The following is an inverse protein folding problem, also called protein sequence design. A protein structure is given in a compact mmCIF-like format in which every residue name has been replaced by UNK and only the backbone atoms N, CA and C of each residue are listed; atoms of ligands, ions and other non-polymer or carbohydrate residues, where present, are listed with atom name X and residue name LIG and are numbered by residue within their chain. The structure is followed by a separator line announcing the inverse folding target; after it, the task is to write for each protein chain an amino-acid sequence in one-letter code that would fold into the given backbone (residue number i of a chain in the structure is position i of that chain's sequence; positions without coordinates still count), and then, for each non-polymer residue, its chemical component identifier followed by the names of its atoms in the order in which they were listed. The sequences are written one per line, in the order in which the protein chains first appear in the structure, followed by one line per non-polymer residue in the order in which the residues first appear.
data_IF_300693813599
#
_entry.id   IF_300693813599
#
_cell.length_a   1.000
_cell.length_b   1.000
_cell.length_c   1.000
_cell.angle_alpha   90.00
_cell.angle_beta   90.00
_cell.angle_gamma   90.00
#
_symmetry.space_group_name_H-M   'P 1'
#
loop_
_entity.id
_entity.type
_entity.pdbx_description
1 polymer ?
#
# COMPACT_ATOMS: atom_id res chain seq x y z
N UNK A 1 31.37 -44.03 65.86
CA UNK A 1 32.55 -42.60 64.71
C UNK A 1 32.05 -43.30 62.95
N UNK A 2 31.19 -42.01 63.13
CA UNK A 2 30.39 -41.88 61.54
C UNK A 2 31.07 -40.67 60.46
N UNK A 3 31.71 -40.79 60.01
CA UNK A 3 32.27 -39.59 58.84
C UNK A 3 30.81 -39.09 58.31
N UNK A 4 30.50 -37.56 58.60
CA UNK A 4 29.48 -37.46 57.15
C UNK A 4 30.00 -36.92 56.43
N UNK A 5 29.96 -37.43 54.84
CA UNK A 5 30.69 -36.75 53.76
C UNK A 5 29.63 -35.76 53.13
N UNK A 6 30.28 -34.93 53.44
CA UNK A 6 29.35 -33.69 52.70
C UNK A 6 29.22 -33.43 50.93
N UNK A 7 28.70 -33.59 49.80
CA UNK A 7 28.61 -33.33 48.80
C UNK A 7 28.52 -32.14 48.56
N UNK A 8 29.06 -31.08 48.03
CA UNK A 8 28.93 -30.14 47.52
C UNK A 8 28.44 -29.89 46.33
N UNK A 9 27.23 -29.66 45.93
CA UNK A 9 26.97 -29.53 44.29
C UNK A 9 26.54 -27.88 44.31
N UNK A 10 27.91 -28.08 43.23
CA UNK A 10 28.38 -26.64 42.07
C UNK A 10 26.60 -27.04 41.33
N UNK A 11 25.82 -25.78 40.99
CA UNK A 11 24.95 -25.48 40.73
C UNK A 11 25.74 -24.72 39.27
N UNK A 12 26.05 -25.13 38.12
CA UNK A 12 25.94 -24.46 36.83
C UNK A 12 24.80 -24.00 36.46
N UNK A 13 24.98 -22.15 36.60
CA UNK A 13 23.93 -21.52 35.87
C UNK A 13 24.11 -21.85 34.57
N UNK A 14 23.57 -22.46 33.90
CA UNK A 14 23.81 -22.03 32.05
C UNK A 14 22.77 -20.71 32.34
N UNK A 15 23.57 -19.34 31.73
CA UNK A 15 22.65 -18.92 31.13
C UNK A 15 22.34 -18.73 29.91
N UNK A 16 21.01 -19.14 29.39
CA UNK A 16 20.49 -19.22 28.26
C UNK A 16 20.38 -17.73 27.78
N UNK A 17 21.82 -17.32 26.36
CA UNK A 17 21.81 -16.39 25.70
C UNK A 17 20.35 -17.25 25.08
N UNK A 18 19.12 -16.23 24.97
CA UNK A 18 18.36 -16.09 24.12
C UNK A 18 19.04 -15.56 23.12
N UNK A 19 18.82 -16.30 21.37
CA UNK A 19 19.44 -15.65 20.53
C UNK A 19 18.56 -14.15 20.21
N UNK A 20 19.51 -13.27 20.17
CA UNK A 20 19.17 -12.02 19.71
C UNK A 20 18.28 -12.48 18.77
N UNK A 21 16.71 -11.66 18.45
CA UNK A 21 16.25 -12.01 17.40
C UNK A 21 16.31 -11.41 16.17
N UNK A 22 16.74 -12.00 15.41
CA UNK A 22 17.45 -12.20 13.57
C UNK A 22 16.06 -11.54 13.15
N UNK A 23 14.62 -10.94 13.58
CA UNK A 23 13.97 -10.11 12.88
C UNK A 23 13.78 -8.95 13.30
N UNK A 24 13.36 -8.17 12.44
CA UNK A 24 13.02 -6.63 12.46
C UNK A 24 11.26 -6.51 12.23
N UNK A 25 11.29 -5.46 12.65
CA UNK A 25 10.25 -4.59 12.33
C UNK A 25 9.98 -3.82 11.59
N UNK A 26 9.13 -3.86 10.11
CA UNK A 26 9.01 -2.65 8.89
C UNK A 26 7.75 -1.74 9.63
N UNK A 27 7.61 -0.74 9.61
CA UNK A 27 6.75 -0.19 9.29
C UNK A 27 6.54 0.93 8.04
N UNK A 28 5.60 0.65 7.15
CA UNK A 28 5.73 1.53 5.34
C UNK A 28 4.78 2.59 5.79
N UNK A 29 5.17 3.77 5.62
CA UNK A 29 4.41 4.90 5.51
C UNK A 29 4.29 5.44 4.26
N UNK A 30 2.93 5.66 3.76
CA UNK A 30 2.47 6.37 2.32
C UNK A 30 2.44 7.60 2.60
N UNK A 31 2.86 8.87 1.68
CA UNK A 31 2.52 10.36 1.85
C UNK A 31 1.75 10.50 0.88
N UNK A 32 0.60 10.60 0.81
CA UNK A 32 -0.19 11.28 -0.68
C UNK A 32 0.57 12.83 -0.83
N UNK A 33 0.85 12.96 -1.94
CA UNK A 33 1.19 14.28 -2.70
C UNK A 33 1.05 14.98 -4.21
N UNK A 34 0.86 15.75 -4.23
CA UNK A 34 0.07 16.71 -5.53
C UNK A 34 1.32 17.45 -5.51
N UNK A 35 1.85 17.80 -6.83
CA UNK A 35 3.27 18.03 -7.62
C UNK A 35 4.38 18.53 -6.06
N UNK A 36 4.66 17.57 -5.16
CA UNK A 36 5.70 16.86 -4.26
C UNK A 36 5.03 17.80 -3.06
N UNK A 37 3.44 18.29 -2.77
CA UNK A 37 3.33 19.26 -1.58
C UNK A 37 2.46 17.94 -1.24
N UNK A 38 2.15 17.93 -0.08
CA UNK A 38 1.33 17.16 0.32
C UNK A 38 -0.31 17.57 0.14
N UNK A 39 -0.65 16.13 -0.23
CA UNK A 39 -1.86 16.16 -1.01
C UNK A 39 -3.07 16.82 0.20
N UNK A 40 -3.90 17.95 0.43
CA UNK A 40 -4.86 18.38 0.97
C UNK A 40 -6.34 18.12 -0.02
N UNK A 41 -7.02 17.09 0.53
CA UNK A 41 -8.73 17.17 0.04
C UNK A 41 -9.34 18.49 0.85
N UNK A 42 -10.45 18.40 -0.25
CA UNK A 42 -11.19 19.42 -0.01
C UNK A 42 -10.75 20.68 -0.80
N UNK A 43 -9.76 21.03 -0.96
CA UNK A 43 -9.11 21.70 -1.67
C UNK A 43 -8.97 21.78 -3.17
N UNK A 44 -10.06 23.28 -3.89
CA UNK A 44 -10.04 23.74 -5.17
C UNK A 44 -9.12 24.09 -5.78
N UNK A 45 -8.38 23.75 -5.05
CA UNK A 45 -6.77 24.42 -5.89
C UNK A 45 -5.62 23.72 -6.41
N UNK A 46 -5.82 22.56 -6.43
CA UNK A 46 -4.54 21.99 -7.10
C UNK A 46 -4.53 21.99 -8.62
N UNK A 47 -3.54 22.29 -8.81
CA UNK A 47 -3.13 22.80 -10.05
C UNK A 47 -1.99 21.55 -10.29
N UNK A 48 -2.66 21.48 -11.89
CA UNK A 48 -1.48 20.10 -12.44
C UNK A 48 -0.43 20.61 -13.13
N UNK A 49 0.33 20.10 -12.51
CA UNK A 49 2.14 20.99 -12.92
C UNK A 49 2.39 21.34 -14.75
N UNK A 50 1.61 19.64 -15.35
CA UNK A 50 2.32 19.71 -16.81
C UNK A 50 1.14 20.53 -17.38
N UNK A 51 -0.37 19.89 -17.30
CA UNK A 51 -1.73 20.52 -18.00
C UNK A 51 -2.39 21.62 -17.40
N UNK A 52 -1.49 22.28 -16.11
CA UNK A 52 -2.57 23.41 -15.82
C UNK A 52 -3.93 23.42 -15.16
N UNK A 53 -4.49 22.13 -15.00
CA UNK A 53 -6.01 21.67 -15.13
C UNK A 53 -6.00 21.85 -13.56
N UNK A 54 -7.08 21.98 -12.77
CA UNK A 54 -7.38 22.42 -11.97
C UNK A 54 -8.35 21.15 -11.15
N UNK A 55 -7.95 20.94 -9.67
CA UNK A 55 -8.40 19.42 -9.24
C UNK A 55 -8.84 20.02 -7.68
N UNK A 56 -9.28 19.04 -7.46
CA UNK A 56 -10.21 18.71 -5.77
C UNK A 56 -10.49 17.99 -5.81
N UNK A 57 -9.44 16.66 -4.71
CA UNK A 57 -10.31 15.16 -4.53
C UNK A 57 -11.05 15.61 -2.80
N UNK A 58 -11.99 14.41 -3.42
CA UNK A 58 -12.49 14.36 -1.73
C UNK A 58 -12.43 13.11 -1.50
N UNK A 59 -12.27 12.16 -2.64
CA UNK A 59 -11.89 10.85 -2.28
C UNK A 59 -10.64 10.00 -2.72
N UNK A 60 -9.63 9.59 -1.65
CA UNK A 60 -8.51 8.31 -2.38
C UNK A 60 -8.25 7.36 -1.66
N UNK A 61 -9.02 6.14 -1.90
CA UNK A 61 -8.97 5.25 -1.23
C UNK A 61 -8.43 3.96 -2.37
N UNK A 62 -7.43 2.76 -1.66
CA UNK A 62 -6.78 1.91 -2.03
C UNK A 62 -6.19 0.96 -1.73
N UNK A 63 -6.56 -0.65 -2.60
CA UNK A 63 -6.49 -1.77 -1.55
C UNK A 63 -5.26 -2.62 -2.07
N UNK A 64 -4.32 -2.37 -0.99
CA UNK A 64 -2.54 -3.19 -1.60
C UNK A 64 -2.82 -4.75 -1.27
N UNK A 65 -2.05 -5.47 -1.75
CA UNK A 65 -1.74 -7.22 -1.66
C UNK A 65 -0.63 -7.25 -2.48
N UNK A 66 -0.29 -8.70 -2.24
CA UNK A 66 0.63 -9.10 -3.08
C UNK A 66 2.26 -8.54 -1.94
N UNK A 67 2.43 -7.81 -1.05
CA UNK A 67 3.18 -6.67 -0.51
C UNK A 67 4.44 -7.61 -0.13
N UNK A 68 5.46 -7.57 -0.49
CA UNK A 68 7.02 -8.22 -0.54
C UNK A 68 8.02 -7.59 -0.72
N UNK A 69 9.01 -7.83 0.31
CA UNK A 69 10.97 -7.05 -0.06
C UNK A 69 11.35 -7.66 -1.17
N UNK A 70 12.04 -7.04 -1.79
CA UNK A 70 12.50 -7.49 -3.13
C UNK A 70 13.95 -7.85 -3.01
N UNK A 71 14.43 -9.23 -2.51
CA UNK A 71 15.76 -9.57 -2.19
C UNK A 71 17.15 -9.48 -3.04
N UNK A 72 18.53 -8.99 -2.67
CA UNK A 72 19.15 -8.98 -3.42
C UNK A 72 19.55 -9.83 -4.88
N UNK A 73 19.27 -11.26 -4.81
CA UNK A 73 19.23 -12.27 -5.90
C UNK A 73 17.91 -11.03 -7.07
N UNK A 74 17.12 -10.45 -6.55
CA UNK A 74 15.86 -9.86 -7.35
C UNK A 74 14.39 -11.45 -6.89
N UNK A 75 14.43 -11.96 -6.30
CA UNK A 75 13.38 -12.87 -5.49
C UNK A 75 12.78 -12.09 -4.42
N UNK A 76 11.63 -12.32 -3.98
CA UNK A 76 10.14 -11.59 -3.47
C UNK A 76 10.76 -12.64 -2.04
N UNK A 77 10.35 -11.71 -1.05
CA UNK A 77 10.31 -12.16 0.36
C UNK A 77 8.83 -11.73 0.60
N UNK A 78 7.46 -12.63 0.42
CA UNK A 78 6.38 -11.87 0.31
C UNK A 78 6.20 -11.45 2.29
N UNK A 79 5.62 -10.69 2.66
CA UNK A 79 5.37 -10.17 4.23
C UNK A 79 3.88 -10.86 4.37
N UNK A 80 4.24 -11.82 5.12
CA UNK A 80 2.70 -12.43 5.60
C UNK A 80 2.36 -11.94 6.87
N UNK A 81 0.93 -11.49 7.21
CA UNK A 81 0.87 -11.58 9.02
C UNK A 81 1.24 -13.06 9.78
N UNK A 82 1.11 -12.85 11.21
CA UNK A 82 1.77 -13.51 12.49
C UNK A 82 1.28 -15.56 12.15
N UNK A 83 0.33 -15.43 11.37
CA UNK A 83 -0.95 -16.45 11.20
C UNK A 83 -0.12 -16.87 9.94
N UNK A 84 0.74 -16.11 9.03
CA UNK A 84 1.35 -16.88 7.75
C UNK A 84 0.14 -16.30 6.51
N UNK A 85 -0.89 -15.80 6.74
CA UNK A 85 -1.34 -15.30 5.85
C UNK A 85 -0.98 -13.79 5.15
N UNK A 86 -1.01 -13.73 3.56
CA UNK A 86 -1.05 -12.85 3.19
C UNK A 86 -1.33 -11.17 3.64
N UNK A 87 -0.57 -10.37 3.57
CA UNK A 87 -0.27 -8.75 4.27
C UNK A 87 -1.34 -8.26 3.33
N UNK A 88 -2.34 -7.06 3.11
CA UNK A 88 -2.87 -6.51 2.99
C UNK A 88 -2.96 -5.24 3.76
N UNK A 89 -3.21 -3.97 2.75
CA UNK A 89 -3.61 -3.04 3.33
C UNK A 89 -4.64 -1.83 2.49
N UNK A 90 -5.31 -0.96 3.11
CA UNK A 90 -6.01 -0.62 2.71
C UNK A 90 -5.90 1.22 3.46
N UNK A 91 -5.53 1.91 2.42
CA UNK A 91 -5.50 3.42 2.55
C UNK A 91 -6.68 3.98 1.73
N UNK A 92 -6.67 5.04 3.04
CA UNK A 92 -8.01 6.17 2.77
C UNK A 92 -7.85 7.49 3.29
N UNK A 93 -8.71 8.37 2.64
CA UNK A 93 -8.68 9.82 3.34
C UNK A 93 -8.90 10.03 5.08
N UNK A 94 -8.10 10.62 5.69
CA UNK A 94 -8.44 10.99 7.03
C UNK A 94 -7.98 9.86 8.15
N UNK A 95 -6.99 8.88 7.63
CA UNK A 95 -6.55 7.71 8.20
C UNK A 95 -4.97 8.15 7.84
N UNK A 96 -4.11 8.02 8.67
CA UNK A 96 -2.50 7.55 8.75
C UNK A 96 -2.44 6.46 7.02
N UNK A 97 -1.63 6.60 5.91
CA UNK A 97 -0.93 5.80 5.23
C UNK A 97 0.07 5.08 5.38
N UNK A 98 -0.97 3.86 6.59
CA UNK A 98 0.88 3.45 7.24
C UNK A 98 0.21 1.32 7.38
N UNK A 99 0.95 0.74 7.02
CA UNK A 99 1.12 -0.80 7.59
C UNK A 99 2.20 -0.80 8.66
N UNK A 100 2.09 -1.57 9.39
CA UNK A 100 3.69 -2.22 10.25
C UNK A 100 3.06 -4.25 9.07
N UNK A 101 4.82 -4.24 8.97
CA UNK A 101 4.98 -5.38 8.72
C UNK A 101 5.28 -6.27 9.92
N UNK A 102 4.85 -7.37 9.67
CA UNK A 102 5.13 -9.14 10.53
C UNK A 102 6.53 -8.55 11.54
N UNK A 103 6.75 -9.19 12.24
CA UNK A 103 8.27 -9.50 13.16
C UNK A 103 8.67 -9.97 12.73
N UNK A 104 9.02 -11.00 11.62
CA UNK A 104 9.22 -12.16 11.04
C UNK A 104 10.33 -11.61 9.86
N UNK A 105 10.74 -10.40 10.09
CA UNK A 105 11.25 -10.28 8.83
C UNK A 105 13.06 -10.78 9.30
N UNK A 106 13.71 -11.05 8.02
CA UNK A 106 15.16 -11.42 8.59
C UNK A 106 15.70 -10.21 8.17
N UNK A 107 16.42 -9.90 9.16
CA UNK A 107 17.81 -8.89 8.88
C UNK A 107 19.11 -9.20 7.93
N UNK A 108 18.85 -7.90 7.10
CA UNK A 108 19.15 -8.02 5.82
C UNK A 108 19.41 -6.69 5.05
N UNK A 109 20.20 -7.01 4.00
CA UNK A 109 19.61 -5.95 2.95
C UNK A 109 18.39 -6.68 1.63
N UNK A 110 17.90 -5.07 1.29
CA UNK A 110 16.84 -5.58 0.43
C UNK A 110 16.54 -4.22 -0.45
N UNK A 111 16.85 -5.03 -1.97
CA UNK A 111 16.62 -4.04 -3.13
C UNK A 111 15.46 -3.31 -3.55
N UNK A 112 14.42 -3.31 -2.35
CA UNK A 112 13.23 -2.30 -2.64
C UNK A 112 11.71 -3.17 -1.47
N UNK A 113 11.12 -2.34 -2.26
CA UNK A 113 9.35 -3.06 -1.87
C UNK A 113 8.95 -3.54 -3.67
N UNK A 114 7.68 -4.38 -3.57
CA UNK A 114 7.12 -4.63 -3.95
C UNK A 114 5.45 -4.86 -3.61
N UNK A 115 4.46 -4.45 -4.57
CA UNK A 115 2.97 -4.80 -4.20
C UNK A 115 2.10 -4.58 -5.34
N UNK A 116 0.64 -4.86 -5.02
CA UNK A 116 0.43 -4.43 -6.23
C UNK A 116 -1.01 -3.81 -5.29
N UNK A 117 -1.29 -2.35 -6.38
CA UNK A 117 -3.05 -2.24 -6.22
C UNK A 117 -3.59 -2.96 -6.83
N UNK A 118 -4.81 -3.43 -6.07
CA UNK A 118 -5.87 -4.24 -6.75
C UNK A 118 -5.70 -5.94 -5.44
N UNK A 119 -6.46 -6.74 -6.19
CA UNK A 119 -6.45 -8.44 -5.69
C UNK A 119 -6.37 -9.02 -7.03
N UNK A 120 -6.24 -10.36 -6.53
CA UNK A 120 -5.99 -11.88 -7.21
C UNK A 120 -7.64 -12.10 -7.44
N UNK A 121 -7.33 -12.93 -8.61
CA UNK A 121 -9.05 -13.72 -8.94
C UNK A 121 -9.66 -14.33 -7.75
N UNK A 122 -9.07 -14.88 -6.97
CA UNK A 122 -9.58 -15.96 -5.61
C UNK A 122 -10.17 -14.76 -4.71
N UNK A 123 -9.66 -14.14 -4.73
CA UNK A 123 -9.65 -13.21 -3.06
C UNK A 123 -10.81 -12.23 -3.82
N UNK A 124 -10.94 -11.74 -4.93
CA UNK A 124 -11.26 -10.59 -6.09
C UNK A 124 -12.90 -11.26 -5.68
N UNK A 125 -13.51 -12.42 -6.17
CA UNK A 125 -14.49 -13.23 -6.23
C UNK A 125 -14.61 -14.22 -5.31
N UNK A 126 -14.03 -14.07 -4.30
CA UNK A 126 -14.17 -14.95 -3.02
C UNK A 126 -15.15 -14.55 -2.49
N UNK A 127 -15.82 -14.93 -1.08
CA UNK A 127 -16.37 -14.79 0.11
C UNK A 127 -16.05 -13.49 0.87
N UNK A 128 -16.97 -12.48 0.82
CA UNK A 128 -16.31 -10.83 1.53
C UNK A 128 -16.34 -11.30 3.09
N UNK A 129 -17.18 -12.38 3.69
CA UNK A 129 -17.52 -12.47 4.51
C UNK A 129 -16.51 -13.12 5.64
N UNK A 130 -15.72 -13.82 4.76
CA UNK A 130 -14.54 -14.54 5.91
C UNK A 130 -13.84 -13.36 6.68
N UNK A 131 -13.88 -12.42 5.89
CA UNK A 131 -12.65 -11.48 6.63
C UNK A 131 -13.18 -10.85 7.96
N UNK A 132 -12.51 -10.58 9.15
CA UNK A 132 -13.19 -10.25 10.12
C UNK A 132 -13.38 -8.82 10.43
N UNK A 133 -13.85 -8.44 11.50
CA UNK A 133 -14.32 -6.99 11.43
C UNK A 133 -12.81 -6.03 12.20
N UNK A 134 -12.27 -5.18 11.15
CA UNK A 134 -10.78 -4.91 11.10
C UNK A 134 -10.26 -4.90 10.07
N UNK A 135 -10.44 -6.19 9.31
CA UNK A 135 -9.68 -6.82 8.02
C UNK A 135 -9.53 -5.98 6.74
N UNK A 136 -8.39 -5.14 6.20
CA UNK A 136 -8.43 -4.43 5.07
C UNK A 136 -9.81 -4.57 3.98
N UNK A 137 -9.63 -5.83 3.57
CA UNK A 137 -10.91 -6.74 2.78
C UNK A 137 -11.82 -6.68 3.54
N UNK A 138 -12.67 -6.48 4.64
CA UNK A 138 -13.74 -6.39 5.23
C UNK A 138 -14.27 -5.07 4.67
N UNK A 139 -15.82 -5.48 3.68
CA UNK A 139 -16.36 -4.26 3.05
C UNK A 139 -17.17 -3.22 4.25
N UNK A 140 -17.35 -3.82 5.36
CA UNK A 140 -17.83 -2.77 6.10
C UNK A 140 -16.55 -2.05 6.72
N UNK A 141 -14.89 -2.07 6.16
CA UNK A 141 -14.20 -1.24 6.54
C UNK A 141 -13.76 -0.34 5.70
N UNK A 142 -13.87 -0.96 4.30
CA UNK A 142 -13.41 -0.24 3.11
C UNK A 142 -14.48 0.42 2.45
N UNK A 143 -15.55 -0.23 1.88
CA UNK A 143 -16.54 0.36 1.59
C UNK A 143 -16.24 0.48 -0.13
N UNK A 144 -15.65 -1.07 -0.32
CA UNK A 144 -14.90 -0.51 -2.13
C UNK A 144 -15.47 -2.37 -2.65
N UNK A 145 -16.33 -2.86 -1.49
CA UNK A 145 -16.65 -4.48 -2.74
C UNK A 145 -18.26 -3.87 -3.11
N UNK A 146 -18.21 -4.21 -4.74
CA UNK A 146 -19.43 -3.89 -5.50
C UNK A 146 -20.40 -5.52 -5.46
N UNK A 147 -20.17 -6.69 -4.77
CA UNK A 147 -20.83 -7.49 -4.18
C UNK A 147 -20.11 -8.86 -5.37
N UNK A 148 -20.87 -9.54 -4.97
CA UNK A 148 -20.21 -11.24 -5.77
C UNK A 148 -20.16 -11.12 -7.22
N UNK A 149 -20.65 -10.54 -8.07
CA UNK A 149 -20.04 -10.07 -9.79
C UNK A 149 -18.95 -9.17 -9.72
N UNK A 150 -19.43 -8.11 -8.95
CA UNK A 150 -18.30 -7.12 -9.24
C UNK A 150 -16.88 -6.96 -8.91
N UNK A 151 -16.83 -8.07 -7.78
CA UNK A 151 -15.64 -8.15 -6.92
C UNK A 151 -15.08 -6.86 -5.87
N UNK A 152 -14.06 -6.26 -6.01
CA UNK A 152 -13.85 -4.99 -5.14
C UNK A 152 -13.05 -4.21 -6.18
N UNK A 153 -13.12 -3.04 -5.45
CA UNK A 153 -12.54 -1.50 -6.30
C UNK A 153 -11.25 -1.65 -5.89
N UNK A 154 -10.29 -1.51 -6.57
CA UNK A 154 -8.96 -1.59 -6.24
C UNK A 154 -8.55 -0.31 -6.02
N UNK A 155 -8.79 0.77 -6.69
CA UNK A 155 -8.69 2.02 -6.32
C UNK A 155 -10.04 3.04 -6.76
N UNK A 156 -10.65 3.84 -5.65
CA UNK A 156 -11.72 4.45 -6.06
C UNK A 156 -11.10 6.33 -5.72
N UNK A 157 -10.95 6.46 -6.57
CA UNK A 157 -10.55 8.80 -6.76
C UNK A 157 -12.16 9.42 -7.56
N UNK A 158 -12.49 9.89 -6.25
CA UNK A 158 -13.74 11.22 -5.99
C UNK A 158 -13.05 12.10 -6.05
N UNK A 159 -13.82 13.20 -6.79
CA UNK A 159 -13.79 14.69 -6.54
C UNK A 159 -14.13 15.69 -7.80
N UNK A 160 -13.50 16.77 -7.71
CA UNK A 160 -13.87 17.89 -8.88
C UNK A 160 -12.91 18.28 -9.91
N UNK A 161 -13.37 18.49 -10.56
CA UNK A 161 -12.03 19.52 -11.90
C UNK A 161 -12.42 20.61 -12.66
N UNK A 162 -12.14 21.57 -13.10
CA UNK A 162 -12.49 22.96 -13.28
C UNK A 162 -12.25 22.57 -15.04
N UNK A 163 -13.64 22.97 -15.03
CA UNK A 163 -13.68 23.13 -17.07
C UNK A 163 -13.97 24.37 -17.33
N UNK A 164 -13.54 24.88 -18.16
CA UNK A 164 -14.31 26.60 -18.57
C UNK A 164 -14.91 27.72 -17.23
N UNK A 165 -14.04 27.21 -16.16
CA UNK A 165 -14.19 27.82 -14.76
C UNK A 165 -15.16 27.12 -14.27
N UNK A 166 -16.23 26.31 -14.22
CA UNK A 166 -17.03 25.33 -14.29
C UNK A 166 -16.33 24.21 -12.92
N UNK A 167 -16.82 23.89 -11.82
CA UNK A 167 -16.70 22.66 -11.01
C UNK A 167 -17.40 21.71 -11.61
N UNK A 168 -16.53 20.47 -12.10
CA UNK A 168 -17.65 19.51 -12.43
C UNK A 168 -16.44 18.05 -11.44
N UNK A 169 -18.36 17.09 -11.46
CA UNK A 169 -17.33 16.13 -10.67
C UNK A 169 -16.50 15.23 -11.49
N UNK A 170 -15.34 14.07 -10.72
CA UNK A 170 -14.91 13.15 -11.83
C UNK A 170 -15.06 11.67 -10.71
N UNK A 171 -15.10 10.81 -11.37
CA UNK A 171 -15.55 9.51 -10.48
C UNK A 171 -14.70 8.50 -11.06
N UNK A 172 -13.37 7.69 -10.79
CA UNK A 172 -12.85 6.71 -11.30
C UNK A 172 -12.54 5.75 -10.28
N UNK A 173 -13.22 4.91 -10.09
CA UNK A 173 -13.96 3.49 -9.67
C UNK A 173 -12.75 2.78 -10.54
N UNK A 174 -11.29 2.22 -10.18
CA UNK A 174 -10.38 1.15 -11.09
C UNK A 174 -10.78 -0.32 -10.13
N UNK A 175 -11.40 -1.04 -11.17
CA UNK A 175 -11.48 -2.55 -10.62
C UNK A 175 -11.12 -3.51 -11.55
N UNK A 176 -11.90 -4.59 -11.40
CA UNK A 176 -11.02 -5.68 -12.70
C UNK A 176 -9.99 -6.17 -12.44
N UNK A 177 -9.41 -7.40 -13.07
CA UNK A 177 -8.29 -7.89 -12.83
C UNK A 177 -7.10 -7.63 -13.98
N UNK A 178 -7.89 -6.76 -15.25
CA UNK A 178 -6.82 -6.42 -16.11
C UNK A 178 -6.22 -4.99 -15.74
N UNK A 179 -6.81 -4.29 -14.99
CA UNK A 179 -6.60 -3.33 -14.03
C UNK A 179 -5.69 -2.80 -13.01
N UNK A 180 -5.52 -4.29 -12.45
CA UNK A 180 -4.80 -4.50 -11.04
C UNK A 180 -3.13 -3.64 -11.74
N UNK A 181 -2.89 -3.32 -10.60
CA UNK A 181 -1.64 -2.44 -11.00
C UNK A 181 -0.37 -2.99 -9.79
N UNK A 182 0.76 -4.11 -10.42
CA UNK A 182 1.95 -4.03 -9.80
C UNK A 182 2.91 -2.80 -9.58
N UNK A 183 3.23 -2.62 -8.65
CA UNK A 183 3.83 -1.32 -8.34
C UNK A 183 5.43 -2.28 -7.58
N UNK A 184 6.46 -1.54 -8.41
CA UNK A 184 8.02 -2.13 -7.53
C UNK A 184 8.77 -0.78 -7.37
N UNK A 185 9.09 -0.29 -5.86
CA UNK A 185 10.06 0.73 -5.63
C UNK A 185 11.25 0.10 -5.55
N UNK A 186 12.44 0.59 -6.00
CA UNK A 186 13.65 0.09 -5.99
C UNK A 186 13.90 1.14 -4.61
N UNK A 187 15.17 0.60 -4.21
CA UNK A 187 16.26 0.83 -2.83
C UNK A 187 16.53 0.22 -1.77
N UNK A 188 17.44 0.83 -1.07
CA UNK A 188 18.26 0.15 -0.88
C UNK A 188 17.68 0.27 0.76
N UNK A 189 17.53 -0.76 1.16
CA UNK A 189 16.68 -1.38 2.70
C UNK A 189 17.69 -1.70 3.38
N UNK A 190 18.38 -1.36 4.50
CA UNK A 190 19.38 -1.95 5.20
C UNK A 190 18.67 -2.30 6.38
N UNK A 191 17.74 -3.30 6.81
CA UNK A 191 16.95 -4.12 7.90
C UNK A 191 18.08 -4.46 8.82
N UNK A 192 18.67 -3.56 9.48
CA UNK A 192 19.69 -4.15 11.12
C UNK A 192 18.90 -4.20 12.45
N UNK A 193 17.61 -3.62 12.43
CA UNK A 193 16.84 -3.20 13.51
C UNK A 193 15.68 -2.54 13.02
N UNK A 194 14.45 -1.87 14.06
CA UNK A 194 13.48 -1.63 13.72
C UNK A 194 13.42 -0.09 12.73
N UNK A 195 12.74 -0.56 11.53
CA UNK A 195 13.21 0.76 10.38
C UNK A 195 11.12 1.17 10.25
N UNK A 196 11.69 2.52 9.62
CA UNK A 196 10.36 2.84 8.84
C UNK A 196 10.52 3.52 7.55
N UNK A 197 10.35 2.78 6.45
CA UNK A 197 10.30 2.56 5.06
C UNK A 197 8.97 3.94 5.00
N UNK A 198 9.57 5.34 4.25
CA UNK A 198 8.86 6.36 3.93
C UNK A 198 8.89 6.53 2.23
N UNK A 199 7.40 6.11 1.57
CA UNK A 199 7.12 6.35 0.06
C UNK A 199 6.34 7.48 0.25
N UNK A 200 6.66 8.39 -1.32
CA UNK A 200 4.77 9.29 -1.63
C UNK A 200 4.36 8.43 -2.44
N UNK A 201 3.13 8.47 -2.42
CA UNK A 201 1.61 8.80 -3.68
C UNK A 201 1.66 10.31 -4.49
N UNK A 202 2.51 9.80 -5.29
CA UNK A 202 1.96 11.40 -6.13
C UNK A 202 1.29 11.18 -7.24
N UNK A 203 -0.59 11.46 -6.43
CA UNK A 203 -1.89 11.78 -7.13
C UNK A 203 -1.68 12.61 -8.57
N UNK A 204 -1.08 13.43 -8.80
CA UNK A 204 -1.03 14.25 -9.74
C UNK A 204 -0.61 13.04 -10.91
N UNK A 205 0.81 12.35 -10.89
CA UNK A 205 0.93 11.74 -11.32
C UNK A 205 -0.30 10.79 -12.29
N UNK A 206 -1.15 10.31 -11.63
CA UNK A 206 -2.06 9.54 -12.05
C UNK A 206 -3.21 9.98 -13.47
N UNK A 207 -2.96 11.43 -13.58
CA UNK A 207 -3.35 12.52 -14.50
C UNK A 207 -2.74 12.82 -16.12
N UNK A 208 -1.33 12.41 -15.59
CA UNK A 208 -0.01 13.17 -16.13
C UNK A 208 1.05 11.89 -15.85
N UNK A 209 1.45 10.88 -16.76
CA UNK A 209 2.48 10.32 -16.74
C UNK A 209 2.45 9.16 -18.53
N UNK A 210 2.53 7.72 -18.63
CA UNK A 210 2.08 7.21 -19.13
C UNK A 210 1.24 7.78 -20.33
N UNK A 211 0.25 8.39 -19.58
CA UNK A 211 -0.99 9.15 -20.48
C UNK A 211 -1.39 10.26 -20.00
N UNK A 212 -1.63 11.00 -21.30
CA UNK A 212 -2.21 12.30 -20.31
C UNK A 212 -3.94 11.79 -20.32
N UNK A 213 -4.35 12.59 -19.36
CA UNK A 213 -5.75 11.83 -18.77
C UNK A 213 -6.05 13.46 -18.38
N UNK A 214 -7.29 13.74 -19.44
CA UNK A 214 -7.82 14.90 -19.45
C UNK A 214 -9.77 14.53 -18.98
N UNK A 215 -10.17 15.02 -17.87
CA UNK A 215 -11.37 14.79 -17.35
C UNK A 215 -12.78 15.06 -18.54
N UNK A 216 -12.44 16.04 -19.01
CA UNK A 216 -13.08 16.54 -19.96
C UNK A 216 -13.00 15.88 -21.27
N UNK A 217 -12.07 15.60 -21.84
CA UNK A 217 -11.38 14.89 -23.29
C UNK A 217 -11.91 13.30 -22.65
N UNK A 218 -11.47 12.69 -22.40
CA UNK A 218 -11.26 11.16 -21.81
C UNK A 218 -12.11 10.55 -21.12
N UNK A 219 -13.07 11.33 -20.46
CA UNK A 219 -14.36 11.21 -19.57
C UNK A 219 -14.08 11.46 -18.12
N UNK A 220 -15.24 11.62 -17.36
CA UNK A 220 -14.68 11.75 -15.77
C UNK A 220 -15.40 11.13 -15.11
N UNK A 221 -15.68 9.52 -15.46
CA UNK A 221 -16.31 8.59 -15.02
C UNK A 221 -15.85 7.43 -15.88
N UNK A 222 -15.57 6.49 -14.69
CA UNK A 222 -15.25 5.11 -14.68
C UNK A 222 -15.49 4.43 -13.79
N UNK A 223 -16.06 2.98 -13.72
CA UNK A 223 -16.28 2.04 -13.02
C UNK A 223 -15.99 0.48 -13.72
N UNK A 224 -14.28 0.93 -14.55
CA UNK A 224 -13.31 -0.48 -15.42
C UNK A 224 -14.31 -0.74 -16.14
N UNK A 225 -15.59 -0.81 -16.40
CA UNK A 225 -16.45 -1.56 -18.09
C UNK A 225 -16.45 0.02 -18.75
N UNK A 226 -16.71 -0.41 -20.04
CA UNK A 226 -17.43 0.24 -21.34
C UNK A 226 -17.13 1.67 -20.80
N UNK A 227 -15.31 1.82 -20.27
CA UNK A 227 -15.36 3.47 -20.22
C UNK A 227 -14.07 3.96 -21.49
N UNK A 228 -14.29 3.55 -22.54
CA UNK A 228 -13.14 3.46 -23.06
C UNK A 228 -11.74 3.70 -23.05
N UNK A 229 -11.57 2.45 -21.85
CA UNK A 229 -10.61 1.70 -21.79
C UNK A 229 -9.84 3.34 -20.87
N UNK A 230 -10.44 4.13 -20.14
CA UNK A 230 -9.68 4.73 -18.94
C UNK A 230 -9.24 4.26 -17.66
N UNK A 231 -10.18 4.06 -17.26
CA UNK A 231 -9.15 2.90 -16.44
C UNK A 231 -8.16 2.31 -16.41
N UNK A 232 -7.91 1.74 -18.08
CA UNK A 232 -6.40 1.01 -17.87
C UNK A 232 -5.72 1.85 -18.17
N UNK A 233 -6.07 3.19 -19.26
CA UNK A 233 -4.91 4.30 -18.72
C UNK A 233 -4.10 4.84 -17.38
N UNK A 234 -5.64 4.86 -16.40
CA UNK A 234 -5.36 5.69 -15.36
C UNK A 234 -4.40 4.47 -14.19
N UNK A 235 -4.76 3.07 -14.15
CA UNK A 235 -3.75 1.91 -13.86
C UNK A 235 -2.54 1.74 -13.73
N UNK A 236 -2.38 2.24 -15.18
CA UNK A 236 -0.95 2.19 -16.10
C UNK A 236 0.07 3.28 -15.21
N UNK A 237 -0.93 4.63 -15.09
CA UNK A 237 -0.06 5.54 -14.76
C UNK A 237 0.40 5.69 -13.03
N UNK A 238 -0.65 4.98 -12.60
CA UNK A 238 -0.99 4.94 -10.72
C UNK A 238 0.31 4.16 -10.58
N UNK A 239 1.15 2.79 -11.64
CA UNK A 239 1.98 2.06 -11.51
C UNK A 239 3.42 2.92 -11.07
N UNK A 240 3.81 4.41 -12.10
CA UNK A 240 4.71 5.06 -11.54
C UNK A 240 4.37 6.23 -10.33
N UNK A 241 3.23 5.81 -9.98
CA UNK A 241 2.63 7.33 -8.80
C UNK A 241 3.57 7.11 -7.46
N UNK A 242 4.14 5.60 -7.04
CA UNK A 242 5.05 5.75 -6.49
C UNK A 242 6.53 5.72 -6.04
N UNK A 243 6.92 6.72 -5.02
CA UNK A 243 8.39 6.68 -5.48
C UNK A 243 9.03 6.48 -3.75
N UNK A 244 9.76 6.09 -3.95
CA UNK A 244 10.76 6.35 -2.53
C UNK A 244 11.64 7.48 -2.07
N UNK A 245 11.25 7.47 -0.86
CA UNK A 245 11.65 8.57 0.24
C UNK A 245 13.02 8.59 0.97
N UNK A 246 12.68 7.72 2.31
CA UNK A 246 13.79 7.52 3.10
C UNK A 246 13.40 5.65 3.93
N UNK A 247 14.83 5.46 4.64
CA UNK A 247 14.60 4.90 5.36
C UNK A 247 15.04 4.75 6.54
N UNK A 248 14.23 5.57 7.68
CA UNK A 248 14.45 5.69 8.90
C UNK A 248 14.52 4.65 10.31
N UNK A 249 14.80 5.28 11.28
CA UNK A 249 14.72 4.21 12.70
C UNK A 249 13.44 4.87 12.90
N UNK A 250 12.75 3.24 13.22
CA UNK A 250 11.47 3.04 13.83
C UNK A 250 11.34 3.75 15.51
N UNK A 251 10.87 4.86 15.48
CA UNK A 251 11.03 5.42 17.09
C UNK A 251 10.42 4.15 18.10
#
# INVERSE_FOLDING_TARGET
MVKNLAIAGIFLLAAACSPEGNEVMLEVSVQPKWNGQDLTYQNLGLVHPETGDTFRFDRSDMLLSDIALIKEDGSLLPLLTPDGEPLYAFFTKGKPWTFDAPDNIPKGHYNGISFKVGLDSAINFGDPSVWKVGHPLNPTVNSLHWGWQGGYVFMALEGFYKELGESKPFLYHIATLENRMPVVIEGDLHLDGSRKLILNWNADRLFYGVHEIRPEEDGSFSHSTFDGGLANKISQNARLSFEWVALENKK
#
